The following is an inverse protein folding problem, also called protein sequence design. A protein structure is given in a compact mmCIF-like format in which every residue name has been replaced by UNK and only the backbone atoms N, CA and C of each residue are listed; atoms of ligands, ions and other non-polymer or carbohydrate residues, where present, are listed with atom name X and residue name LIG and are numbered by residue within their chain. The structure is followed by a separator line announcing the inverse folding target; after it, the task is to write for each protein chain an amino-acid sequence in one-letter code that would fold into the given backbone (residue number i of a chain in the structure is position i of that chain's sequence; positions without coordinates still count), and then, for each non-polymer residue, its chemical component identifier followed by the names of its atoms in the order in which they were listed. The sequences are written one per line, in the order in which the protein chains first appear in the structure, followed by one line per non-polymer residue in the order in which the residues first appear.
data_IF_472406535926
#
_entry.id   IF_472406535926
#
_cell.length_a   1.000
_cell.length_b   1.000
_cell.length_c   1.000
_cell.angle_alpha   90.00
_cell.angle_beta   90.00
_cell.angle_gamma   90.00
#
_symmetry.space_group_name_H-M   'P 1'
#
loop_
_entity.id
_entity.type
_entity.pdbx_description
1 polymer ?
#
# COMPACT_ATOMS: atom_id res chain seq x y z
N UNK A 1 -10.58 -14.77 31.15
CA UNK A 1 -11.96 -14.16 30.65
C UNK A 1 -11.48 -13.83 29.77
N UNK A 2 -12.29 -13.53 28.70
CA UNK A 2 -12.57 -12.61 26.89
C UNK A 2 -11.75 -11.78 27.45
N UNK A 3 -11.45 -10.72 26.04
CA UNK A 3 -11.31 -9.35 26.27
C UNK A 3 -12.32 -8.84 25.63
N UNK A 4 -12.71 -6.99 26.37
CA UNK A 4 -13.60 -6.57 25.31
C UNK A 4 -12.80 -5.81 24.43
N UNK A 5 -11.53 -5.32 24.81
CA UNK A 5 -10.79 -4.55 23.99
C UNK A 5 -9.35 -4.99 23.78
N UNK A 6 -8.90 -4.03 23.10
CA UNK A 6 -7.11 -4.15 22.89
C UNK A 6 -6.43 -3.50 24.24
N UNK A 7 -7.05 -2.78 24.36
CA UNK A 7 -6.72 -1.98 25.81
C UNK A 7 -6.78 -2.70 26.84
N UNK A 8 -7.82 -3.57 26.44
CA UNK A 8 -7.64 -4.76 28.29
C UNK A 8 -6.67 -6.22 28.09
N UNK A 9 -5.92 -6.01 26.57
CA UNK A 9 -4.74 -7.09 26.49
C UNK A 9 -3.81 -7.46 27.29
N UNK A 10 -2.93 -8.05 28.08
CA UNK A 10 -1.64 -8.44 28.74
C UNK A 10 -0.82 -7.49 27.97
N UNK A 11 0.33 -7.00 29.02
CA UNK A 11 1.20 -6.19 28.15
C UNK A 11 2.17 -6.28 27.49
N UNK A 12 2.63 -7.90 27.20
CA UNK A 12 3.20 -8.40 26.11
C UNK A 12 2.29 -8.41 24.63
N UNK A 13 1.33 -8.43 24.92
CA UNK A 13 0.37 -8.44 23.45
C UNK A 13 0.25 -6.90 23.13
N UNK A 14 0.29 -6.27 24.57
CA UNK A 14 -0.22 -4.58 23.89
C UNK A 14 1.27 -4.15 23.06
N UNK A 15 2.29 -4.66 23.05
CA UNK A 15 3.59 -3.91 22.59
C UNK A 15 3.70 -4.34 21.00
N UNK A 16 2.58 -5.29 21.01
CA UNK A 16 2.25 -6.05 18.78
C UNK A 16 1.78 -4.99 18.49
N UNK A 17 2.32 -4.69 17.18
CA UNK A 17 1.68 -3.88 16.00
C UNK A 17 -0.31 -4.41 16.36
N UNK A 18 -0.88 -3.43 16.26
CA UNK A 18 -2.63 -3.40 16.03
C UNK A 18 -3.25 -4.51 15.65
N UNK A 19 -2.88 -5.25 14.72
CA UNK A 19 -3.20 -6.53 13.82
C UNK A 19 -2.96 -7.12 14.59
N UNK A 20 -1.83 -7.58 14.79
CA UNK A 20 -1.67 -8.63 15.41
C UNK A 20 -2.33 -8.87 17.53
N UNK A 21 -2.39 -7.55 17.84
CA UNK A 21 -3.17 -7.40 18.94
C UNK A 21 -4.99 -8.27 18.09
N UNK A 22 -5.44 -7.17 17.13
CA UNK A 22 -6.53 -7.71 16.75
C UNK A 22 -7.17 -8.75 16.30
N UNK A 23 -6.23 -9.71 15.96
CA UNK A 23 -5.74 -11.34 16.08
C UNK A 23 -5.73 -11.92 17.34
N UNK A 24 -4.70 -12.16 18.02
CA UNK A 24 -5.09 -12.22 19.29
C UNK A 24 -6.12 -12.33 20.24
N UNK A 25 -7.24 -10.98 20.38
CA UNK A 25 -8.07 -10.74 20.78
C UNK A 25 -9.25 -11.34 20.41
N UNK A 26 -9.52 -11.77 18.55
CA UNK A 26 -10.34 -12.65 18.26
C UNK A 26 -10.32 -13.70 18.42
N UNK A 27 -9.27 -14.33 18.15
CA UNK A 27 -8.97 -15.46 18.65
C UNK A 27 -9.18 -16.16 20.12
N UNK A 28 -8.52 -15.05 20.66
CA UNK A 28 -8.45 -15.70 22.01
C UNK A 28 -9.76 -16.23 22.36
N UNK A 29 -10.85 -14.83 22.05
CA UNK A 29 -12.55 -14.78 22.73
C UNK A 29 -13.03 -16.18 21.93
N UNK A 30 -13.07 -16.34 21.01
CA UNK A 30 -13.37 -17.61 20.01
C UNK A 30 -13.07 -19.10 20.96
N UNK A 31 -11.79 -19.09 20.99
CA UNK A 31 -11.48 -20.32 21.49
C UNK A 31 -11.33 -20.09 23.38
N UNK A 32 -12.05 -19.61 23.96
CA UNK A 32 -12.03 -19.48 25.22
C UNK A 32 -13.29 -20.28 26.09
N UNK A 33 -14.30 -19.81 25.12
CA UNK A 33 -15.35 -20.50 25.93
C UNK A 33 -15.46 -22.10 26.17
N UNK A 34 -14.82 -22.81 25.04
CA UNK A 34 -14.70 -23.99 24.55
C UNK A 34 -13.24 -24.87 25.19
N UNK A 35 -12.13 -23.58 25.04
CA UNK A 35 -10.88 -24.57 25.30
C UNK A 35 -10.39 -23.50 26.88
N UNK A 36 -10.89 -22.96 27.72
CA UNK A 36 -10.15 -22.41 28.58
C UNK A 36 -9.20 -21.75 28.60
N UNK A 37 -8.66 -20.55 29.10
CA UNK A 37 -7.42 -19.58 29.31
C UNK A 37 -6.46 -19.94 28.55
N UNK A 38 -5.59 -21.34 28.80
CA UNK A 38 -4.31 -21.53 28.39
C UNK A 38 -4.29 -22.17 27.42
N UNK A 39 -5.35 -22.76 26.57
CA UNK A 39 -5.01 -23.77 25.62
C UNK A 39 -6.11 -22.03 24.20
N UNK A 40 -6.94 -21.31 24.55
CA UNK A 40 -7.26 -19.98 23.86
C UNK A 40 -5.74 -18.94 23.94
N UNK A 41 -5.07 -18.83 24.71
CA UNK A 41 -4.01 -18.12 24.41
C UNK A 41 -2.85 -18.71 23.71
N UNK A 42 -2.68 -19.93 23.72
CA UNK A 42 -2.07 -20.93 22.63
C UNK A 42 -2.30 -21.03 21.32
N UNK A 43 -3.32 -20.88 20.98
CA UNK A 43 -4.28 -20.48 19.87
C UNK A 43 -4.10 -19.48 19.17
N UNK A 44 -4.52 -17.99 20.06
CA UNK A 44 -4.43 -17.17 19.60
C UNK A 44 -2.83 -16.62 19.61
N UNK A 45 -1.70 -17.21 20.27
CA UNK A 45 -0.63 -17.12 19.74
C UNK A 45 0.37 -17.92 18.30
N UNK A 46 -0.71 -18.64 18.33
CA UNK A 46 -0.22 -19.27 17.04
C UNK A 46 -0.73 -18.57 15.54
N UNK A 47 -2.23 -18.07 15.64
CA UNK A 47 -2.80 -17.43 14.92
C UNK A 47 -2.00 -15.93 14.47
N UNK A 48 -1.36 -15.12 15.79
CA UNK A 48 -0.67 -13.95 15.46
C UNK A 48 0.92 -14.77 14.68
N UNK A 49 1.18 -15.81 15.17
CA UNK A 49 2.82 -16.14 14.61
C UNK A 49 2.42 -16.66 13.05
N UNK A 50 1.46 -17.00 13.10
CA UNK A 50 1.10 -17.58 11.41
C UNK A 50 0.90 -16.08 10.14
N UNK A 51 0.91 -15.19 10.94
CA UNK A 51 1.02 -14.27 10.23
C UNK A 51 1.89 -12.68 10.86
N UNK A 52 2.31 -13.29 11.40
CA UNK A 52 3.58 -12.44 12.04
C UNK A 52 4.88 -12.92 12.27
N UNK A 53 5.98 -12.27 11.67
CA UNK A 53 6.84 -12.68 12.37
C UNK A 53 8.29 -11.53 13.18
N UNK A 54 8.28 -11.68 14.02
CA UNK A 54 9.27 -11.46 15.06
C UNK A 54 10.73 -11.06 14.03
N UNK A 55 11.02 -9.74 13.52
CA UNK A 55 11.89 -9.74 13.17
C UNK A 55 13.60 -8.63 14.08
N UNK A 56 14.59 -8.82 14.28
CA UNK A 56 14.95 -8.39 15.60
C UNK A 56 14.00 -8.47 17.17
N UNK A 57 13.83 -7.24 17.22
CA UNK A 57 13.22 -6.49 18.56
C UNK A 57 11.85 -6.33 18.09
N UNK A 58 11.36 -6.48 16.81
CA UNK A 58 10.30 -5.89 16.24
C UNK A 58 9.33 -6.92 15.48
N UNK A 59 8.03 -7.25 16.17
CA UNK A 59 6.66 -7.94 15.33
C UNK A 59 6.43 -7.40 13.91
N UNK A 60 6.84 -8.13 12.85
CA UNK A 60 6.25 -7.80 11.32
C UNK A 60 5.30 -8.96 11.26
N UNK A 61 4.41 -8.28 10.09
CA UNK A 61 3.43 -9.10 8.59
C UNK A 61 4.49 -9.82 8.72
N UNK A 62 4.16 -11.25 8.36
CA UNK A 62 4.25 -11.93 7.45
C UNK A 62 3.61 -11.39 5.94
N UNK A 63 4.24 -11.26 5.12
CA UNK A 63 3.56 -10.65 3.63
C UNK A 63 2.34 -11.34 3.43
N UNK A 64 1.64 -10.98 3.12
CA UNK A 64 0.21 -11.28 2.63
C UNK A 64 0.54 -12.74 1.79
N UNK A 65 1.31 -12.90 1.21
CA UNK A 65 1.61 -14.02 0.23
C UNK A 65 1.86 -12.85 -1.01
N UNK A 66 1.77 -11.65 -0.92
CA UNK A 66 1.44 -10.48 -1.56
C UNK A 66 2.67 -9.53 -1.31
N UNK A 67 3.66 -9.26 -2.71
CA UNK A 67 4.45 -8.23 -2.45
C UNK A 67 3.96 -7.12 -3.02
N UNK A 68 4.05 -5.77 -2.08
CA UNK A 68 3.90 -4.45 -2.00
C UNK A 68 4.79 -3.63 -3.41
N UNK A 69 4.07 -3.19 -4.35
CA UNK A 69 5.18 -2.79 -4.87
C UNK A 69 4.96 -1.10 -5.30
N UNK A 70 6.19 -0.27 -5.01
CA UNK A 70 6.07 1.05 -5.10
C UNK A 70 6.96 1.40 -6.34
N UNK A 71 6.26 2.37 -7.58
CA UNK A 71 6.77 2.78 -8.21
C UNK A 71 6.80 4.12 -8.72
N UNK A 72 7.74 4.65 -8.34
CA UNK A 72 7.68 6.38 -8.57
C UNK A 72 7.62 7.24 -9.84
N UNK A 73 7.25 7.90 -10.25
CA UNK A 73 7.02 9.12 -10.76
C UNK A 73 8.25 9.57 -11.30
N UNK A 74 8.78 8.87 -12.63
CA UNK A 74 9.63 10.07 -13.58
C UNK A 74 9.34 11.01 -14.06
N UNK A 75 9.84 12.58 -13.44
CA UNK A 75 9.43 13.80 -13.41
C UNK A 75 10.43 14.31 -14.32
N UNK A 76 10.83 14.70 -15.23
CA UNK A 76 11.67 15.33 -16.01
C UNK A 76 11.47 16.46 -16.05
N UNK A 77 10.57 17.52 -15.50
CA UNK A 77 10.33 18.90 -15.10
C UNK A 77 10.88 19.27 -13.95
N UNK A 78 11.55 20.35 -14.03
CA UNK A 78 12.18 21.52 -13.11
C UNK A 78 10.89 21.36 -11.79
N UNK A 79 9.93 21.42 -11.75
CA UNK A 79 8.84 21.31 -10.54
C UNK A 79 7.91 20.45 -10.50
N UNK A 80 8.04 19.73 -9.68
CA UNK A 80 6.86 18.51 -9.12
C UNK A 80 5.45 19.08 -9.55
N UNK A 81 4.85 20.27 -8.76
CA UNK A 81 3.56 20.82 -9.07
C UNK A 81 3.48 21.30 -9.84
N UNK A 82 2.78 21.66 -11.10
CA UNK A 82 2.75 22.43 -11.93
C UNK A 82 1.11 22.80 -11.66
N UNK A 83 0.92 24.66 -12.49
CA UNK A 83 -0.22 25.02 -12.48
C UNK A 83 -0.85 25.14 -13.98
N UNK A 84 -2.05 24.61 -14.23
CA UNK A 84 -3.00 24.91 -15.24
C UNK A 84 -3.27 26.11 -16.16
N UNK A 85 -3.28 26.66 -17.13
CA UNK A 85 -4.38 27.75 -17.70
C UNK A 85 -5.91 28.04 -17.11
N UNK A 86 -6.09 26.75 -16.42
CA UNK A 86 -7.33 27.13 -15.93
C UNK A 86 -6.97 27.08 -14.30
N UNK A 87 -6.18 27.34 -13.78
CA UNK A 87 -5.63 27.77 -12.29
C UNK A 87 -5.27 26.87 -11.39
N UNK A 88 -5.75 25.39 -12.62
CA UNK A 88 -5.57 24.54 -11.03
C UNK A 88 -4.33 23.81 -11.13
N UNK A 89 -4.28 22.96 -10.19
CA UNK A 89 -2.72 22.69 -10.19
C UNK A 89 -2.72 21.12 -10.00
N UNK A 90 -1.67 20.66 -10.98
CA UNK A 90 -1.16 18.90 -11.29
C UNK A 90 -0.30 18.40 -10.94
N UNK A 91 -0.24 17.12 -10.72
CA UNK A 91 1.06 16.59 -11.40
C UNK A 91 0.85 15.61 -12.19
N UNK A 92 2.28 15.68 -13.20
CA UNK A 92 2.09 14.89 -14.22
C UNK A 92 3.40 14.43 -14.84
N UNK A 93 3.24 12.82 -15.40
CA UNK A 93 4.13 12.20 -15.50
C UNK A 93 4.36 10.94 -16.23
N UNK A 94 5.88 9.64 -16.36
CA UNK A 94 5.77 8.79 -16.57
C UNK A 94 5.65 7.95 -15.24
N UNK A 95 4.61 7.15 -15.33
CA UNK A 95 4.66 6.34 -13.47
C UNK A 95 5.39 5.19 -13.54
N UNK A 96 5.24 4.68 -14.97
CA UNK A 96 6.27 3.08 -14.99
C UNK A 96 6.04 2.65 -16.77
N UNK A 97 7.07 1.60 -16.78
CA UNK A 97 7.38 1.39 -18.83
C UNK A 97 7.75 0.19 -18.10
N UNK A 98 7.70 -0.21 -19.83
CA UNK A 98 8.01 -1.70 -20.11
C UNK A 98 9.54 -1.87 -20.16
N UNK A 99 10.42 -0.85 -20.11
CA UNK A 99 11.56 -1.28 -19.63
C UNK A 99 12.24 -1.72 -18.38
N UNK A 100 13.14 -2.29 -18.24
CA UNK A 100 13.76 -3.01 -17.50
C UNK A 100 14.37 -1.84 -16.61
N UNK A 101 14.32 -1.73 -14.97
CA UNK A 101 14.77 -0.99 -14.00
C UNK A 101 16.60 -1.52 -13.99
N UNK A 102 17.34 -0.36 -12.71
CA UNK A 102 18.57 -0.68 -12.64
C UNK A 102 18.97 -2.00 -12.49
N UNK A 103 17.84 -2.92 -11.56
CA UNK A 103 17.73 -4.73 -11.18
C UNK A 103 17.23 -5.23 -12.01
N UNK A 104 16.90 -5.02 -13.38
CA UNK A 104 16.35 -5.35 -14.32
C UNK A 104 15.16 -6.17 -14.76
N UNK A 105 14.49 -5.24 -13.58
CA UNK A 105 12.71 -5.46 -12.79
C UNK A 105 11.83 -4.54 -14.29
N UNK A 106 10.88 -5.24 -14.53
CA UNK A 106 9.43 -4.97 -15.28
C UNK A 106 8.60 -5.14 -15.23
N UNK A 107 7.54 -4.53 -15.75
CA UNK A 107 6.00 -4.81 -15.99
C UNK A 107 5.93 -5.08 -17.94
N UNK A 108 5.05 -6.14 -17.77
CA UNK A 108 4.36 -5.92 -19.04
C UNK A 108 3.41 -4.94 -19.71
N UNK A 109 3.45 -4.97 -21.14
CA UNK A 109 2.68 -4.22 -21.80
C UNK A 109 0.83 -4.86 -21.24
N UNK A 110 0.31 -5.44 -21.11
CA UNK A 110 -0.78 -6.01 -20.72
C UNK A 110 -1.38 -5.06 -19.09
N UNK A 111 -0.23 -5.14 -18.28
CA UNK A 111 0.07 -5.12 -16.94
C UNK A 111 -0.49 -3.32 -16.81
N UNK A 112 0.67 -2.97 -17.30
CA UNK A 112 0.19 -1.32 -17.25
C UNK A 112 -0.69 -1.05 -18.24
N UNK A 113 -1.09 -1.43 -19.33
CA UNK A 113 -2.53 -1.30 -19.90
C UNK A 113 -3.60 -1.37 -18.38
N UNK A 114 -3.66 -2.48 -18.07
CA UNK A 114 -4.59 -3.06 -16.95
C UNK A 114 -4.70 -1.80 -15.69
N UNK A 115 -3.07 -1.40 -15.21
CA UNK A 115 -2.95 -0.49 -14.45
C UNK A 115 -3.96 0.79 -14.65
N UNK A 116 -3.79 1.34 -16.20
CA UNK A 116 -4.44 2.41 -16.72
C UNK A 116 -5.80 2.33 -16.28
N UNK A 117 -6.48 1.18 -16.67
CA UNK A 117 -7.85 0.71 -16.40
C UNK A 117 -8.25 0.86 -14.99
N UNK A 118 -7.73 0.47 -14.24
CA UNK A 118 -7.66 0.31 -12.69
C UNK A 118 -7.72 2.01 -11.73
N UNK A 119 -7.29 2.33 -12.07
CA UNK A 119 -6.95 3.80 -12.23
C UNK A 119 -7.95 4.68 -12.27
N UNK A 120 -7.95 4.81 -14.19
CA UNK A 120 -8.99 5.16 -14.48
C UNK A 120 -10.47 4.92 -14.30
N UNK A 121 -10.69 3.54 -13.31
CA UNK A 121 -12.07 3.08 -13.39
C UNK A 121 -12.68 3.53 -11.52
N UNK A 122 -11.37 3.22 -10.95
CA UNK A 122 -12.01 3.53 -9.70
C UNK A 122 -12.19 5.34 -8.84
N UNK A 123 -10.92 6.24 -9.91
CA UNK A 123 -10.58 7.67 -9.44
C UNK A 123 -9.80 7.72 -8.62
N UNK A 124 -10.02 8.64 -7.64
CA UNK A 124 -8.93 9.18 -6.54
C UNK A 124 -9.10 8.44 -5.21
N UNK A 125 -9.41 7.79 -4.96
CA UNK A 125 -10.28 6.78 -3.57
C UNK A 125 -8.78 6.20 -3.11
N UNK A 126 -8.22 7.04 -2.19
CA UNK A 126 -7.00 7.31 -0.98
C UNK A 126 -5.91 7.58 -2.11
N UNK A 127 -5.53 8.51 -2.00
CA UNK A 127 -4.52 9.14 -2.51
C UNK A 127 -3.96 9.22 -1.02
N UNK A 128 -2.72 8.99 -0.31
CA UNK A 128 -2.26 8.73 1.02
C UNK A 128 -1.05 8.79 1.02
N UNK A 129 0.01 9.30 1.70
CA UNK A 129 1.42 9.16 1.81
C UNK A 129 1.87 7.70 2.09
N UNK A 130 3.08 7.21 1.88
CA UNK A 130 3.76 6.19 2.00
C UNK A 130 3.94 5.95 3.57
N UNK A 131 4.02 6.77 4.83
CA UNK A 131 3.71 6.24 5.75
C UNK A 131 2.33 5.82 6.14
N UNK A 132 1.62 6.56 5.49
CA UNK A 132 0.25 6.18 5.75
C UNK A 132 -0.56 4.50 5.37
N UNK A 133 0.21 4.63 4.00
CA UNK A 133 -0.06 3.11 3.79
C UNK A 133 0.87 1.89 4.56
N UNK A 134 1.90 2.34 5.37
CA UNK A 134 2.26 1.46 6.20
C UNK A 134 1.51 1.10 7.78
N UNK A 135 0.76 2.44 8.03
CA UNK A 135 0.56 2.85 8.85
C UNK A 135 -1.45 1.81 8.78
N UNK A 136 -1.60 1.57 7.73
CA UNK A 136 -2.92 1.15 6.99
C UNK A 136 -2.68 -0.54 6.98
N UNK A 137 -1.40 -0.54 6.40
CA UNK A 137 -0.69 -2.29 6.64
C UNK A 137 -0.86 -3.19 7.62
N UNK A 138 -0.36 -2.18 8.55
CA UNK A 138 -0.23 -2.82 9.70
C UNK A 138 -1.87 -3.28 10.57
N UNK A 139 -2.83 -1.56 10.34
CA UNK A 139 -3.65 -1.79 11.16
C UNK A 139 -4.59 -3.16 10.36
N UNK A 140 -4.56 -3.37 8.92
CA UNK A 140 -5.42 -3.71 8.40
C UNK A 140 -4.88 -5.32 7.84
N UNK A 141 -3.51 -5.74 8.28
CA UNK A 141 -3.13 -7.17 8.30
C UNK A 141 -3.36 -8.55 8.49
N UNK A 142 -4.75 -8.06 9.06
CA UNK A 142 -5.53 -9.25 9.39
C UNK A 142 -6.62 -9.60 8.58
N UNK A 143 -6.94 -8.25 7.36
CA UNK A 143 -8.23 -8.96 6.47
C UNK A 143 -7.52 -9.22 5.37
N UNK A 144 -8.43 -9.83 4.65
CA UNK A 144 -8.13 -10.04 3.31
C UNK A 144 -7.56 -9.37 2.20
N UNK A 145 -6.63 -9.28 1.10
CA UNK A 145 -6.50 -8.42 0.52
C UNK A 145 -7.49 -7.72 0.17
N UNK A 146 -8.70 -7.99 -0.74
CA UNK A 146 -9.72 -6.79 -1.22
C UNK A 146 -10.74 -6.12 -0.08
N UNK A 147 -10.37 -6.43 1.51
CA UNK A 147 -11.42 -5.95 2.16
C UNK A 147 -10.36 -5.07 2.86
N UNK A 148 -8.94 -5.24 2.87
CA UNK A 148 -8.05 -4.35 3.43
C UNK A 148 -7.98 -3.00 2.15
N UNK A 149 -8.26 -3.14 1.20
CA UNK A 149 -8.18 -2.48 0.12
C UNK A 149 -9.06 -1.39 0.15
N UNK A 150 -10.69 -1.98 0.17
CA UNK A 150 -11.48 -1.49 0.38
C UNK A 150 -11.80 -0.88 1.59
N UNK A 151 -11.37 -1.21 2.67
CA UNK A 151 -10.99 -0.36 3.72
C UNK A 151 -10.24 1.23 4.62
N UNK A 152 -9.42 0.54 3.64
CA UNK A 152 -8.41 1.68 3.85
C UNK A 152 -8.38 2.67 2.79
N UNK A 153 -9.23 2.74 1.43
CA UNK A 153 -9.45 3.60 0.94
C UNK A 153 -10.76 4.22 0.67
N UNK A 154 -11.30 3.76 1.11
CA UNK A 154 -13.09 4.11 1.25
C UNK A 154 -13.12 5.22 2.16
N UNK A 155 -12.27 5.03 3.48
CA UNK A 155 -13.21 6.09 4.53
C UNK A 155 -12.03 7.20 4.10
N UNK A 156 -11.58 7.72 3.30
CA UNK A 156 -10.25 8.89 2.79
C UNK A 156 -10.98 10.38 1.63
N UNK A 157 -10.98 11.21 2.27
CA UNK A 157 -11.16 12.05 1.20
C UNK A 157 -9.37 11.97 0.51
N UNK A 158 -9.63 12.10 -0.41
CA UNK A 158 -8.47 12.16 -1.30
C UNK A 158 -7.32 13.03 -1.67
N UNK A 159 -6.08 13.73 -1.66
CA UNK A 159 -5.14 14.35 -1.45
C UNK A 159 -5.46 14.44 -3.14
N UNK A 160 -5.80 13.95 -4.03
CA UNK A 160 -5.92 14.19 -5.64
C UNK A 160 -7.11 14.41 -6.04
N UNK A 161 -7.52 15.28 -6.50
CA UNK A 161 -9.35 15.39 -7.00
C UNK A 161 -9.47 14.71 -8.14
N UNK A 162 -8.55 14.51 -8.98
CA UNK A 162 -8.53 13.67 -10.62
C UNK A 162 -7.59 12.88 -10.68
N UNK A 163 -7.72 11.48 -11.09
CA UNK A 163 -6.92 10.69 -11.88
C UNK A 163 -7.23 10.23 -13.37
N UNK A 164 -6.21 10.88 -14.14
CA UNK A 164 -6.38 9.97 -15.30
C UNK A 164 -4.84 9.09 -15.61
N UNK A 165 -4.99 8.17 -16.05
CA UNK A 165 -3.87 7.20 -16.86
C UNK A 165 -3.97 7.01 -18.19
N UNK A 166 -2.81 7.41 -19.08
CA UNK A 166 -3.18 6.75 -20.21
C UNK A 166 -1.71 5.74 -20.53
N UNK A 167 -1.90 4.44 -21.00
CA UNK A 167 -1.01 3.92 -21.52
C UNK A 167 -0.60 3.86 -22.70
N UNK A 168 0.59 4.58 -23.35
CA UNK A 168 1.29 4.65 -25.09
C UNK A 168 2.56 4.10 -24.97
N UNK A 169 3.03 3.65 -25.82
CA UNK A 169 4.25 3.39 -26.60
C UNK A 169 5.25 3.40 -25.22
N UNK A 170 5.20 2.36 -24.82
CA UNK A 170 5.40 1.46 -23.26
C UNK A 170 5.21 2.36 -22.05
N UNK A 171 4.48 3.20 -22.20
CA UNK A 171 4.50 3.97 -20.71
C UNK A 171 3.25 4.11 -20.12
N UNK A 172 3.30 3.99 -18.89
CA UNK A 172 1.75 4.14 -18.17
C UNK A 172 1.94 5.46 -17.75
N UNK A 173 1.67 6.57 -18.09
CA UNK A 173 1.02 8.11 -18.03
C UNK A 173 0.28 8.57 -17.21
N UNK A 174 0.60 9.16 -16.20
CA UNK A 174 -0.12 9.64 -15.51
C UNK A 174 -0.45 11.34 -15.00
N UNK A 175 -1.92 11.66 -15.28
CA UNK A 175 -2.14 13.54 -14.74
C UNK A 175 -3.22 13.41 -13.49
N UNK A 176 -2.61 13.68 -12.81
CA UNK A 176 -3.39 13.83 -10.86
C UNK A 176 -3.41 15.31 -10.77
N UNK A 177 -4.97 15.93 -11.18
CA UNK A 177 -5.13 17.16 -10.35
C UNK A 177 -5.27 17.04 -8.91
N UNK A 178 -4.92 18.14 -8.36
CA UNK A 178 -4.78 18.18 -6.91
C UNK A 178 -5.70 19.34 -5.99
N UNK A 179 -6.03 18.81 -4.77
CA UNK A 179 -7.10 19.25 -4.08
C UNK A 179 -6.34 20.01 -3.59
N UNK A 180 -6.82 21.40 -3.82
CA UNK A 180 -6.36 23.33 -3.45
C UNK A 180 -5.96 22.98 -1.81
N UNK A 181 -7.23 22.58 -0.77
CA UNK A 181 -6.88 22.71 0.27
C UNK A 181 -5.62 21.90 1.14
N UNK A 182 -4.66 20.93 0.12
CA UNK A 182 -3.98 20.31 0.49
C UNK A 182 -2.01 20.90 -0.52
N UNK A 183 -2.50 22.08 -1.21
CA UNK A 183 -2.11 22.30 -2.16
C UNK A 183 -0.10 22.53 -1.40
N UNK A 184 0.00 23.31 -0.39
CA UNK A 184 0.98 23.71 1.10
C UNK A 184 1.68 22.43 0.99
N UNK A 185 1.14 21.22 1.57
CA UNK A 185 1.51 20.22 1.61
C UNK A 185 2.26 19.24 0.82
N UNK A 186 1.44 19.50 -0.58
CA UNK A 186 1.95 18.84 -1.16
C UNK A 186 3.08 19.21 -2.35
N UNK A 187 3.33 20.51 -2.01
CA UNK A 187 4.55 21.14 -2.74
C UNK A 187 5.81 21.15 -1.72
N UNK A 188 5.34 20.01 -0.75
CA UNK A 188 6.87 19.86 -0.07
C UNK A 188 7.58 18.05 -0.95
N UNK A 189 6.56 17.67 -1.33
CA UNK A 189 6.40 16.35 -2.16
C UNK A 189 7.58 16.38 -3.27
N UNK A 190 8.78 15.68 -3.50
CA UNK A 190 9.59 15.44 -4.84
C UNK A 190 9.07 14.59 -5.70
N UNK A 191 8.23 13.72 -5.38
CA UNK A 191 7.55 12.88 -6.18
C UNK A 191 6.53 12.03 -5.85
N UNK A 192 5.57 11.25 -6.67
CA UNK A 192 4.45 10.40 -6.65
C UNK A 192 5.09 9.05 -6.88
N UNK A 193 4.69 7.82 -6.43
CA UNK A 193 4.71 6.78 -6.57
C UNK A 193 2.75 5.36 -6.93
N UNK A 194 2.70 4.88 -7.22
CA UNK A 194 1.92 4.17 -7.48
C UNK A 194 2.21 3.09 -6.73
N UNK A 195 1.29 2.57 -5.65
CA UNK A 195 1.26 1.48 -4.87
C UNK A 195 0.15 0.67 -6.10
N UNK A 196 1.33 -0.79 -5.85
CA UNK A 196 0.31 -1.93 -6.68
C UNK A 196 0.38 -3.19 -5.61
N UNK A 197 -0.47 -4.40 -5.70
CA UNK A 197 -0.09 -5.50 -4.95
C UNK A 197 -0.06 -6.64 -5.89
N UNK A 198 0.84 -6.91 -6.24
CA UNK A 198 1.07 -8.10 -7.33
C UNK A 198 1.63 -9.42 -6.49
N UNK A 199 0.35 -10.95 -7.06
CA UNK A 199 0.18 -11.71 -5.97
C UNK A 199 1.69 -12.80 -6.85
N UNK A 200 2.14 -13.79 -6.30
CA UNK A 200 3.13 -14.45 -6.59
C UNK A 200 3.22 -15.23 -7.72
N UNK A 201 1.70 -15.68 -7.76
CA UNK A 201 1.37 -16.07 -9.53
C UNK A 201 1.80 -15.43 -10.39
N UNK A 202 2.00 -13.57 -10.74
CA UNK A 202 2.42 -12.60 -11.34
C UNK A 202 3.67 -12.61 -11.46
N UNK A 203 4.05 -13.43 -10.65
CA UNK A 203 5.82 -12.76 -10.56
C UNK A 203 6.38 -13.64 -11.21
N UNK A 204 6.85 -13.52 -12.72
CA UNK A 204 7.91 -14.47 -13.25
C UNK A 204 9.21 -13.46 -13.72
N UNK A 205 9.95 -14.41 -12.64
CA UNK A 205 11.74 -13.81 -12.30
C UNK A 205 11.82 -12.43 -12.11
N UNK A 206 11.95 -11.53 -12.92
CA UNK A 206 12.32 -9.87 -12.91
C UNK A 206 11.05 -9.80 -13.52
N UNK A 207 10.07 -10.36 -14.59
CA UNK A 207 8.86 -9.78 -15.20
C UNK A 207 7.36 -9.97 -14.41
N UNK A 208 6.53 -8.50 -14.14
CA UNK A 208 5.33 -8.67 -13.55
C UNK A 208 4.16 -8.84 -14.63
N UNK A 209 3.50 -9.74 -14.49
CA UNK A 209 2.18 -9.89 -15.13
C UNK A 209 0.96 -9.91 -15.31
N UNK A 210 0.76 -8.80 -13.84
CA UNK A 210 -0.45 -8.59 -13.15
C UNK A 210 -0.06 -7.92 -11.87
N UNK A 211 -1.33 -7.56 -11.50
CA UNK A 211 -1.22 -7.00 -10.40
C UNK A 211 -2.83 -5.95 -10.17
N UNK A 212 -3.21 -5.73 -8.86
CA UNK A 212 -4.18 -4.68 -8.33
C UNK A 212 -3.26 -3.31 -8.10
N UNK A 213 -3.92 -1.79 -8.83
CA UNK A 213 -3.89 -0.81 -7.70
C UNK A 213 -4.16 -0.34 -6.93
N UNK A 214 -3.20 -0.02 -5.79
CA UNK A 214 -4.07 0.39 -4.82
C UNK A 214 -4.51 1.65 -4.97
N UNK A 215 -3.10 2.37 -4.77
CA UNK A 215 -3.68 3.82 -4.96
C UNK A 215 -2.07 4.91 -5.41
N UNK A 216 -2.21 6.08 -5.38
CA UNK A 216 -1.24 7.12 -5.55
C UNK A 216 -0.53 7.22 -4.30
N UNK A 217 0.83 7.69 -3.96
CA UNK A 217 1.46 8.24 -2.60
C UNK A 217 2.13 9.22 -3.28
N UNK A 218 2.14 10.73 -2.29
CA UNK A 218 3.36 11.25 -2.48
C UNK A 218 4.72 11.17 -1.91
N UNK A 219 5.82 11.58 -1.95
CA UNK A 219 7.08 10.79 -1.46
C UNK A 219 7.97 11.91 -1.36
N UNK A 220 9.00 12.20 -0.16
CA UNK A 220 10.14 12.99 0.00
C UNK A 220 10.87 12.28 -0.29
N UNK A 221 11.33 11.36 -0.02
CA UNK A 221 12.79 10.16 0.14
C UNK A 221 11.90 8.94 -0.63
N UNK A 222 12.31 9.28 -2.02
CA UNK A 222 11.50 7.78 -2.64
C UNK A 222 12.79 7.05 -2.96
N UNK A 223 12.52 5.68 -1.97
CA UNK A 223 13.60 5.06 -1.92
C UNK A 223 14.68 4.69 -3.07
N UNK A 224 13.72 5.42 -4.08
CA UNK A 224 14.63 4.80 -5.83
C UNK A 224 14.04 5.66 -6.46
N UNK A 225 14.60 6.40 -7.15
CA UNK A 225 15.04 7.60 -8.35
C UNK A 225 14.51 7.08 -9.75
N UNK A 226 14.96 5.27 -9.48
CA UNK A 226 14.38 4.46 -11.09
C UNK A 226 13.60 3.43 -10.52
N UNK A 227 12.59 2.92 -10.47
CA UNK A 227 11.61 1.75 -9.81
C UNK A 227 12.69 0.63 -9.23
N UNK A 228 12.95 0.74 -8.03
CA UNK A 228 13.19 -0.47 -6.99
C UNK A 228 12.24 -0.74 -6.61
N UNK A 229 11.82 -2.43 -6.50
CA UNK A 229 10.85 -3.43 -5.55
C UNK A 229 11.84 -2.89 -4.50
N UNK A 230 11.09 -1.99 -3.28
CA UNK A 230 11.01 -2.42 -2.27
C UNK A 230 9.82 -3.51 -1.58
N UNK A 231 11.38 -4.88 -1.62
CA UNK A 231 10.32 -5.90 -0.97
C UNK A 231 10.32 -5.46 0.82
N UNK A 232 9.04 -4.84 1.02
CA UNK A 232 9.00 -4.63 2.02
C UNK A 232 8.82 -5.83 2.71
N UNK A 233 9.98 -6.23 3.55
CA UNK A 233 10.00 -7.54 4.59
C UNK A 233 9.37 -7.32 5.99
#
# INVERSE_FOLDING_TARGET
MPYNTIKELPVSIRKLPIGAQNIFLQVFNKSYDKNGEEIAFKIAWTAVKSKFKKVKDKWIAKGLGHELYTFTLENKEKLFVQKGKDGEFYLEGVLSTTTPDSLGYRFTTDTLQDFARQINKRGVSGSITHEEWERLKLKYSHLTEAKFISKALKERKGILKVVKAIYQKGKLWVKAIIDKRYLNRIKQFKTMSIEALVPKKYQQGRTYTGGTVLGLALDNNPVNKQARITKIE
#
